data_IF_681766827199
#
_entry.id   IF_681766827199
#
_cell.length_a   1.000
_cell.length_b   1.000
_cell.length_c   1.000
_cell.angle_alpha   90.00
_cell.angle_beta   90.00
_cell.angle_gamma   90.00
#
_symmetry.space_group_name_H-M   'P 1'
#
loop_
_entity.id
_entity.type
_entity.pdbx_description
1 polymer ?
#
# COMPACT_ATOMS: atom_id res chain seq x y z
N UNK A 1 -7.64 3.63 9.63
CA UNK A 1 -8.22 4.14 8.78
C UNK A 1 -7.29 4.20 7.51
N UNK A 2 -7.82 4.56 6.30
CA UNK A 2 -6.73 5.51 5.63
C UNK A 2 -5.92 6.47 5.56
N UNK A 3 -4.82 6.45 5.71
CA UNK A 3 -4.21 7.64 5.87
C UNK A 3 -3.54 7.39 7.96
N UNK A 4 -4.32 6.91 8.23
CA UNK A 4 -4.18 6.73 9.88
C UNK A 4 -4.40 7.77 10.45
N UNK A 5 -4.83 7.74 11.87
CA UNK A 5 -5.69 9.40 12.45
C UNK A 5 -6.72 9.86 12.03
N UNK A 6 -7.58 8.68 11.24
CA UNK A 6 -9.46 9.39 11.13
C UNK A 6 -10.10 8.33 11.68
N UNK A 7 -11.34 8.82 12.01
CA UNK A 7 -12.39 8.05 12.25
C UNK A 7 -13.13 7.31 11.72
N UNK A 8 -14.06 6.42 11.58
CA UNK A 8 -15.13 6.01 10.47
C UNK A 8 -15.40 7.30 9.66
N UNK A 9 -15.66 7.78 10.06
CA UNK A 9 -16.32 9.20 9.39
C UNK A 9 -15.25 9.79 8.44
N UNK A 10 -14.00 9.57 8.59
CA UNK A 10 -13.03 10.69 7.75
C UNK A 10 -12.76 11.71 9.21
N UNK A 11 -13.26 11.89 9.79
CA UNK A 11 -12.95 13.65 10.54
C UNK A 11 -11.04 12.67 11.65
N UNK A 12 -10.32 14.03 11.70
CA UNK A 12 -9.07 13.85 11.91
C UNK A 12 -9.44 12.96 13.64
N UNK A 13 -8.65 12.44 14.13
CA UNK A 13 -8.23 12.21 15.49
C UNK A 13 -6.94 11.92 16.04
N UNK A 14 -6.00 13.16 14.92
CA UNK A 14 -4.76 13.29 15.57
C UNK A 14 -4.55 13.39 16.64
N UNK A 15 -5.06 14.93 17.26
CA UNK A 15 -5.11 16.10 18.53
C UNK A 15 -5.73 15.01 19.92
N UNK A 16 -6.47 14.47 19.12
CA UNK A 16 -6.94 12.93 20.80
C UNK A 16 -5.23 11.69 20.90
N UNK A 17 -5.41 11.17 19.82
CA UNK A 17 -4.83 9.86 19.81
C UNK A 17 -3.22 10.46 19.80
N UNK A 18 -2.54 11.71 19.61
CA UNK A 18 -1.31 11.62 19.43
C UNK A 18 -1.17 13.37 19.82
N UNK A 19 -1.63 13.46 21.45
CA UNK A 19 -1.18 14.74 21.48
C UNK A 19 -0.13 15.64 21.80
N UNK A 20 0.91 14.89 21.57
CA UNK A 20 2.34 15.24 22.47
C UNK A 20 3.48 15.25 20.68
N UNK A 21 2.82 15.04 19.47
CA UNK A 21 3.15 15.19 18.04
C UNK A 21 2.84 16.40 17.41
N UNK A 22 3.88 16.90 16.93
CA UNK A 22 3.43 18.44 16.54
C UNK A 22 3.07 18.68 14.86
N UNK A 23 3.20 17.46 14.24
CA UNK A 23 2.58 16.75 13.02
C UNK A 23 2.17 15.64 13.28
N UNK A 24 0.86 15.18 12.30
CA UNK A 24 0.73 13.84 11.38
C UNK A 24 1.96 13.13 10.54
N UNK A 25 2.01 12.43 11.11
CA UNK A 25 2.87 11.53 9.95
C UNK A 25 2.67 11.54 8.49
N UNK A 26 1.69 11.71 8.34
CA UNK A 26 1.49 11.96 6.70
C UNK A 26 1.75 13.48 6.37
N UNK A 27 1.21 14.63 6.95
CA UNK A 27 2.25 15.73 7.02
C UNK A 27 3.75 15.94 6.81
N UNK A 28 4.13 15.35 7.75
CA UNK A 28 5.50 15.14 7.97
C UNK A 28 6.33 14.45 6.55
N UNK A 29 5.34 13.48 6.26
CA UNK A 29 6.09 12.75 5.37
C UNK A 29 5.83 13.71 3.46
N UNK A 30 4.80 14.70 3.40
CA UNK A 30 4.61 15.64 2.56
C UNK A 30 6.07 16.92 2.33
N UNK A 31 6.33 17.01 3.92
CA UNK A 31 6.51 18.32 3.79
C UNK A 31 8.57 17.23 4.09
N UNK A 32 8.49 16.39 4.03
CA UNK A 32 10.29 15.82 3.72
C UNK A 32 10.22 14.86 2.44
N UNK A 33 9.31 15.38 1.03
CA UNK A 33 8.84 15.04 0.06
C UNK A 33 9.24 13.36 -0.37
N UNK A 34 8.22 12.94 0.74
CA UNK A 34 8.25 11.44 0.79
C UNK A 34 7.63 10.59 -0.58
N UNK A 35 8.07 9.93 -1.58
CA UNK A 35 7.58 9.29 -3.17
C UNK A 35 6.69 8.33 -2.16
N UNK A 36 7.21 7.19 -1.28
CA UNK A 36 6.65 6.19 -1.37
C UNK A 36 6.45 5.82 0.08
N UNK A 37 5.41 5.44 0.59
CA UNK A 37 5.32 4.43 1.77
C UNK A 37 4.68 3.21 1.75
N UNK A 38 5.76 2.05 2.46
CA UNK A 38 5.47 1.00 2.69
C UNK A 38 4.60 0.26 3.91
N UNK A 39 3.39 -0.06 3.87
CA UNK A 39 2.88 -0.39 4.94
C UNK A 39 1.90 -2.05 5.18
N UNK A 40 2.14 -3.10 6.11
CA UNK A 40 1.86 -3.87 6.34
C UNK A 40 0.08 -3.72 7.17
N UNK A 41 0.23 -5.22 7.63
CA UNK A 41 -0.69 -5.28 8.75
C UNK A 41 -2.01 -5.83 7.83
N UNK A 42 -2.70 -5.30 6.44
CA UNK A 42 -3.82 -5.30 6.35
C UNK A 42 -4.12 -6.50 5.55
N UNK A 43 -2.80 -7.14 4.90
CA UNK A 43 -2.83 -8.72 4.07
C UNK A 43 -3.52 -8.61 2.54
N UNK A 44 -3.61 -7.31 2.40
CA UNK A 44 -4.13 -6.98 0.83
C UNK A 44 -3.07 -5.75 0.43
N UNK A 45 -3.12 -6.12 -1.20
CA UNK A 45 -2.17 -5.64 -2.20
C UNK A 45 -3.18 -4.19 -2.23
N UNK A 46 -2.99 -3.14 -1.78
CA UNK A 46 -3.35 -1.70 -2.30
C UNK A 46 -2.34 -0.57 -2.05
N UNK A 47 -2.89 0.38 -3.48
CA UNK A 47 -1.98 1.12 -3.85
C UNK A 47 -3.11 2.96 -3.92
N UNK A 48 -2.49 3.39 -2.73
CA UNK A 48 -3.39 4.76 -2.80
C UNK A 48 -2.48 6.04 -2.94
N UNK A 49 -2.53 7.08 -3.24
CA UNK A 49 -2.23 8.24 -3.42
C UNK A 49 -2.53 9.28 -2.75
N UNK A 50 -1.97 10.10 -2.13
CA UNK A 50 -2.47 11.35 -1.16
C UNK A 50 -1.54 12.06 -1.14
N UNK A 51 -1.65 13.67 -1.76
CA UNK A 51 -1.01 14.82 -1.48
C UNK A 51 0.66 14.27 -2.07
N UNK A 52 0.36 13.93 -3.28
CA UNK A 52 2.17 12.82 -4.09
C UNK A 52 2.63 12.17 -2.87
N UNK A 53 2.58 11.75 -1.92
CA UNK A 53 2.92 9.76 -1.19
C UNK A 53 1.86 8.95 -1.77
N UNK A 54 2.18 7.93 -2.46
CA UNK A 54 2.04 6.98 -2.38
C UNK A 54 2.35 6.13 -1.30
N UNK A 55 0.76 5.45 -0.92
CA UNK A 55 0.90 4.32 0.01
C UNK A 55 0.39 3.11 -0.78
N UNK A 56 1.72 2.02 -0.16
CA UNK A 56 1.46 0.90 -0.60
C UNK A 56 1.10 -0.32 0.39
N UNK A 57 -0.03 -0.80 0.87
CA UNK A 57 -0.23 -1.94 1.43
C UNK A 57 0.19 -2.85 0.89
N UNK A 58 0.63 -3.97 1.81
CA UNK A 58 1.80 -5.00 1.41
C UNK A 58 0.80 -6.49 1.24
N UNK A 59 0.41 -7.44 0.55
CA UNK A 59 -0.15 -8.63 0.51
C UNK A 59 0.21 -9.00 1.96
N UNK A 60 -0.37 -10.37 2.02
CA UNK A 60 -0.02 -11.34 2.76
C UNK A 60 0.74 -12.56 1.67
N UNK A 61 1.86 -12.73 2.07
CA UNK A 61 2.58 -14.06 1.35
C UNK A 61 2.15 -15.21 0.87
N UNK A 62 1.39 -15.98 1.95
CA UNK A 62 1.06 -16.95 2.61
C UNK A 62 -0.62 -17.03 2.42
N UNK A 63 -1.40 -16.43 2.02
CA UNK A 63 -2.55 -16.72 2.32
C UNK A 63 -3.15 -17.45 1.01
N UNK A 64 -3.64 -18.92 1.30
CA UNK A 64 -3.76 -19.50 0.25
C UNK A 64 -5.49 -19.82 0.13
N UNK A 65 -6.34 -18.40 0.21
CA UNK A 65 -7.74 -18.67 0.29
C UNK A 65 -7.62 -17.70 -1.00
N UNK A 66 -6.41 -16.46 -1.16
CA UNK A 66 -6.22 -15.56 -2.56
C UNK A 66 -7.29 -14.81 -2.28
N UNK A 67 -8.02 -14.04 -0.60
CA UNK A 67 -8.60 -13.31 -0.17
C UNK A 67 -8.29 -11.55 -0.42
N UNK A 68 -9.02 -10.52 -0.37
CA UNK A 68 -9.15 -9.31 -0.04
C UNK A 68 -9.35 -9.01 1.17
N UNK A 69 -8.43 -9.48 2.39
CA UNK A 69 -8.61 -9.05 3.61
C UNK A 69 -8.93 -7.85 4.07
N UNK A 70 -9.83 -7.34 4.55
CA UNK A 70 -9.83 -5.84 5.48
C UNK A 70 -10.00 -4.98 3.80
N UNK A 71 -10.56 -5.42 2.91
CA UNK A 71 -10.61 -4.65 1.53
C UNK A 71 -11.62 -2.82 2.05
N UNK A 72 -13.06 -3.29 2.93
CA UNK A 72 -13.45 -2.68 3.22
C UNK A 72 -12.89 -1.19 4.21
N UNK A 73 -11.91 -1.54 4.78
CA UNK A 73 -11.24 -0.24 4.79
C UNK A 73 -10.74 1.13 4.40
N UNK A 74 -10.33 0.56 2.95
CA UNK A 74 -10.19 1.01 2.07
C UNK A 74 -11.46 1.87 0.63
N UNK A 75 -11.36 2.92 1.02
CA UNK A 75 -12.37 3.83 0.05
C UNK A 75 -11.70 4.06 -1.34
N UNK A 76 -10.57 4.05 -1.70
CA UNK A 76 -10.02 4.35 -3.20
C UNK A 76 -8.87 3.36 -3.02
N UNK A 77 -7.97 3.68 -4.51
CA UNK A 77 -6.72 3.02 -4.89
C UNK A 77 -7.12 1.45 -5.32
N UNK A 78 -6.02 0.80 -5.78
CA UNK A 78 -5.86 -0.26 -6.89
C UNK A 78 -5.75 -1.37 -5.78
N UNK A 79 -6.50 -2.26 -6.00
CA UNK A 79 -6.31 -3.82 -4.69
C UNK A 79 -6.45 -4.77 -5.82
N UNK A 80 -5.99 -5.46 -5.13
CA UNK A 80 -4.84 -7.03 -5.51
C UNK A 80 -5.33 -7.82 -4.60
N UNK A 81 -5.95 -9.15 -4.88
CA UNK A 81 -5.77 -10.15 -3.97
C UNK A 81 -4.52 -10.75 -2.95
N UNK A 82 -4.55 -11.12 -2.35
CA UNK A 82 -3.20 -12.69 -1.90
C UNK A 82 -3.35 -13.30 -2.76
N UNK A 83 -2.33 -14.22 -2.51
CA UNK A 83 -0.94 -13.63 -2.31
C UNK A 83 0.04 -13.92 -3.20
N UNK A 84 1.51 -13.25 -2.85
CA UNK A 84 2.18 -12.71 -3.62
C UNK A 84 3.34 -11.81 -2.77
N UNK A 85 4.12 -11.52 -3.47
CA UNK A 85 5.02 -10.49 -3.02
C UNK A 85 5.72 -8.69 -3.54
N UNK A 86 5.28 -7.75 -3.59
CA UNK A 86 6.36 -6.76 -4.26
C UNK A 86 7.77 -6.49 -4.37
N UNK A 87 8.46 -6.64 -5.60
CA UNK A 87 9.55 -5.93 -6.03
C UNK A 87 9.82 -4.63 -6.25
N UNK A 88 10.46 -4.12 -5.68
CA UNK A 88 10.99 -2.65 -5.89
C UNK A 88 12.88 -2.56 -6.47
N UNK A 89 12.32 -2.10 -7.65
CA UNK A 89 13.38 -1.78 -8.34
C UNK A 89 13.83 -0.54 -8.62
N UNK A 90 14.78 0.01 -8.13
CA UNK A 90 14.96 1.53 -8.00
C UNK A 90 16.22 1.85 -8.86
N UNK A 91 16.02 3.13 -9.54
CA UNK A 91 17.28 4.07 -10.48
C UNK A 91 17.53 5.23 -10.20
N UNK A 92 18.50 5.96 -10.61
CA UNK A 92 18.75 6.99 -10.54
C UNK A 92 17.40 7.67 -11.26
N UNK A 93 16.51 7.68 -11.78
CA UNK A 93 15.70 8.06 -12.41
C UNK A 93 14.02 7.57 -12.30
N UNK A 94 14.18 6.44 -11.59
CA UNK A 94 12.77 6.50 -11.38
C UNK A 94 13.17 5.20 -10.38
N UNK A 95 12.01 4.97 -9.61
CA UNK A 95 11.70 2.99 -8.68
C UNK A 95 10.62 2.32 -9.78
N UNK A 96 10.09 1.73 -10.37
CA UNK A 96 9.32 0.39 -10.58
C UNK A 96 8.80 -0.33 -9.40
N UNK A 97 8.01 -0.10 -9.18
CA UNK A 97 7.04 -1.20 -8.12
C UNK A 97 5.68 -2.23 -8.83
N UNK A 98 6.28 -3.74 -8.43
CA UNK A 98 5.84 -4.48 -9.26
C UNK A 98 5.32 -5.89 -8.18
N UNK A 99 3.90 -6.03 -8.44
CA UNK A 99 2.71 -6.79 -7.65
C UNK A 99 3.42 -8.06 -8.30
N UNK A 100 3.60 -9.21 -7.66
CA UNK A 100 3.78 -10.18 -8.15
C UNK A 100 2.60 -11.32 -7.15
N UNK A 101 2.09 -12.21 -8.25
CA UNK A 101 0.98 -12.87 -7.76
C UNK A 101 1.86 -14.48 -7.30
N UNK A 102 1.70 -15.25 -6.07
CA UNK A 102 1.98 -16.38 -5.67
C UNK A 102 1.06 -17.12 -6.11
N UNK A 103 1.43 -18.57 -6.44
CA UNK A 103 0.35 -19.62 -6.81
C UNK A 103 0.95 -20.97 -6.67
N UNK A 104 0.17 -22.40 -6.59
CA UNK A 104 0.91 -23.26 -6.36
C UNK A 104 0.24 -23.72 -8.13
N UNK A 105 0.87 -25.23 -7.96
CA UNK A 105 0.56 -25.66 -9.12
C UNK A 105 -1.03 -26.31 -9.67
N UNK A 106 -1.36 -26.35 -8.70
CA UNK A 106 -3.08 -27.00 -8.16
C UNK A 106 -4.00 -25.63 -8.38
N UNK A 107 -3.43 -24.47 -8.08
CA UNK A 107 -4.26 -23.04 -8.17
C UNK A 107 -4.90 -22.93 -9.34
N UNK A 108 -6.08 -23.06 -9.36
CA UNK A 108 -6.53 -22.73 -10.50
C UNK A 108 -6.97 -21.21 -10.58
N UNK A 109 -6.63 -20.52 -12.41
CA UNK A 109 -6.76 -19.50 -12.77
C UNK A 109 -5.84 -18.49 -12.13
N UNK A 110 -5.06 -18.56 -11.38
CA UNK A 110 -3.77 -17.92 -11.23
C UNK A 110 -2.34 -18.81 -11.80
N UNK A 111 -1.36 -17.82 -12.30
CA UNK A 111 0.13 -18.08 -12.49
C UNK A 111 0.92 -17.74 -11.26
N UNK A 112 1.92 -18.43 -10.98
CA UNK A 112 3.24 -18.13 -9.85
C UNK A 112 3.65 -17.25 -11.16
N UNK A 113 4.41 -15.97 -9.84
CA UNK A 113 5.51 -14.84 -10.54
C UNK A 113 4.22 -14.66 -11.98
N UNK A 114 2.81 -13.98 -12.12
CA UNK A 114 2.50 -13.36 -12.93
C UNK A 114 2.33 -12.07 -12.09
N UNK A 115 2.37 -10.99 -12.88
CA UNK A 115 2.42 -9.45 -12.42
C UNK A 115 0.51 -9.43 -12.44
N UNK A 116 0.60 -9.19 -11.34
CA UNK A 116 -0.92 -8.18 -11.15
C UNK A 116 -0.99 -7.20 -11.61
N UNK A 117 0.07 -6.08 -10.95
CA UNK A 117 -0.15 -4.68 -11.12
C UNK A 117 1.69 -4.30 -11.11
N UNK A 118 1.68 -2.93 -11.51
CA UNK A 118 2.78 -2.16 -11.70
C UNK A 118 2.77 -0.99 -11.69
N UNK A 119 3.46 0.06 -11.06
CA UNK A 119 3.62 1.48 -11.16
C UNK A 119 4.93 1.76 -11.05
N UNK A 120 5.56 3.15 -11.80
CA UNK A 120 6.70 3.71 -11.68
C UNK A 120 6.30 5.15 -10.56
N UNK A 121 7.32 5.31 -10.01
CA UNK A 121 7.15 6.31 -9.12
C UNK A 121 8.69 7.35 -9.60
N UNK A 122 8.91 8.35 -9.63
CA UNK A 122 9.50 9.62 -10.28
C UNK A 122 9.75 9.60 -9.09
N UNK A 123 11.42 10.54 -9.05
CA UNK A 123 11.89 11.20 -8.20
C UNK A 123 10.88 12.72 -8.10
N UNK A 124 11.17 13.08 -6.59
CA UNK A 124 10.42 14.72 -6.75
C UNK A 124 11.58 15.72 -6.52
N UNK A 125 11.35 16.51 -7.36
CA UNK A 125 11.98 17.94 -7.42
C UNK A 125 12.36 18.59 -5.99
#
# INVERSE_FOLDING_TARGET
>A
YEWGGSDPKGQSTFAKERPNWDLPIHDLMVQNKVSLFFQGHDHIFVTQERDGVIYQSMPNPADDTFSYFNENAYKSGTKAPNSGHVRVSVAPSAATVEYFLAARPTDAGRKNLQIAHSYIVLPKN
#
